data_IF_883697032842
#
_entry.id   IF_883697032842
#
_cell.length_a   1.000
_cell.length_b   1.000
_cell.length_c   1.000
_cell.angle_alpha   90.00
_cell.angle_beta   90.00
_cell.angle_gamma   90.00
#
_symmetry.space_group_name_H-M   'P 1'
#
loop_
_entity.id
_entity.type
_entity.pdbx_description
1 polymer ?
#
# COMPACT_ATOMS: atom_id res chain seq x y z
N UNK A 1 20.17 11.96 -13.03
CA UNK A 1 19.87 12.29 -11.70
C UNK A 1 18.21 11.83 -11.59
N UNK A 2 17.59 10.58 -11.77
CA UNK A 2 16.70 9.95 -11.56
C UNK A 2 16.26 8.73 -11.46
N UNK A 3 15.67 9.03 -9.90
CA UNK A 3 14.62 7.86 -9.30
C UNK A 3 13.98 8.39 -7.78
N UNK A 4 14.33 9.96 -8.06
CA UNK A 4 12.92 10.30 -6.98
C UNK A 4 11.63 10.42 -7.43
N UNK A 5 10.90 9.46 -7.27
CA UNK A 5 9.60 8.81 -6.37
C UNK A 5 8.85 7.83 -7.19
N UNK A 6 9.05 6.74 -6.09
CA UNK A 6 8.60 5.60 -6.76
C UNK A 6 7.70 5.29 -6.09
N UNK A 7 6.15 5.55 -7.32
CA UNK A 7 5.16 5.46 -6.93
C UNK A 7 4.93 4.27 -6.26
N UNK A 8 4.17 4.23 -5.37
CA UNK A 8 4.01 2.92 -4.48
C UNK A 8 3.18 2.40 -5.09
N UNK A 9 3.55 1.08 -5.87
CA UNK A 9 3.28 0.19 -6.92
C UNK A 9 3.25 -1.27 -6.49
N UNK A 10 3.63 -1.21 -4.97
CA UNK A 10 3.59 -2.82 -4.23
C UNK A 10 2.35 -3.37 -4.66
N UNK A 11 1.92 -4.88 -4.75
CA UNK A 11 0.58 -5.04 -4.73
C UNK A 11 -0.13 -4.68 -2.80
N UNK A 12 -1.00 -5.21 -3.15
CA UNK A 12 -2.04 -5.32 -1.87
C UNK A 12 -1.05 -5.93 -1.12
N UNK A 13 -1.29 -5.67 0.60
CA UNK A 13 -1.20 -6.48 1.18
C UNK A 13 -2.11 -7.45 2.05
N UNK A 14 -2.15 -8.17 2.41
CA UNK A 14 -3.37 -8.76 3.08
C UNK A 14 -4.15 -7.90 4.11
N UNK A 15 -3.62 -7.53 4.59
CA UNK A 15 -4.20 -6.17 5.93
C UNK A 15 -4.04 -4.86 5.69
N UNK A 16 -3.88 -4.86 3.90
CA UNK A 16 -4.81 -3.29 3.52
C UNK A 16 -5.98 -3.39 3.48
N UNK A 17 -6.47 -2.09 3.64
CA UNK A 17 -7.72 -1.71 3.72
C UNK A 17 -7.71 0.21 2.82
N UNK A 18 -8.74 0.24 2.48
CA UNK A 18 -8.93 1.47 2.01
C UNK A 18 -8.39 2.40 3.12
N UNK A 19 -8.56 2.80 4.36
CA UNK A 19 -8.40 3.49 5.49
C UNK A 19 -7.01 3.47 5.59
N UNK A 20 -6.67 1.97 5.76
CA UNK A 20 -5.07 1.70 6.56
C UNK A 20 -4.18 0.93 5.80
N UNK A 21 -3.42 0.47 5.62
CA UNK A 21 -1.93 0.08 5.17
C UNK A 21 -1.40 -0.89 5.96
N UNK A 22 -0.89 -1.43 5.36
CA UNK A 22 0.88 -2.32 6.18
C UNK A 22 2.00 -1.34 5.36
N UNK A 23 2.72 -1.26 6.59
CA UNK A 23 3.55 -0.58 6.35
C UNK A 23 3.42 0.74 6.25
N UNK A 24 4.38 1.51 5.87
CA UNK A 24 4.04 3.19 5.16
C UNK A 24 3.63 3.48 3.36
N UNK A 25 2.70 3.58 2.91
CA UNK A 25 2.04 3.66 1.91
C UNK A 25 2.91 4.82 1.07
N UNK A 26 3.28 6.03 2.03
CA UNK A 26 3.72 7.49 1.56
C UNK A 26 4.66 7.62 0.64
N UNK A 27 5.04 7.94 -0.75
CA UNK A 27 5.67 7.70 -1.87
C UNK A 27 7.18 7.71 -1.29
N UNK A 28 7.43 9.73 -0.20
CA UNK A 28 8.33 10.13 0.06
C UNK A 28 8.33 10.18 1.76
N UNK A 29 8.76 9.84 2.54
CA UNK A 29 8.77 10.14 3.66
C UNK A 29 8.69 11.93 4.23
N UNK A 30 9.34 12.50 3.77
CA UNK A 30 9.57 13.91 3.60
C UNK A 30 9.06 14.53 3.30
N UNK A 31 7.65 14.43 2.72
CA UNK A 31 6.51 15.37 2.24
C UNK A 31 5.37 14.58 2.95
N UNK A 32 5.49 13.75 3.96
CA UNK A 32 4.49 13.06 5.00
C UNK A 32 4.70 13.79 6.48
N UNK A 33 3.19 14.68 6.76
CA UNK A 33 3.60 15.37 8.19
C UNK A 33 2.91 14.15 9.33
N UNK A 34 2.84 13.49 8.93
CA UNK A 34 2.25 12.42 9.99
C UNK A 34 3.71 11.20 9.78
N UNK A 35 4.71 11.40 9.17
CA UNK A 35 5.67 10.44 9.22
C UNK A 35 6.47 10.15 10.83
N UNK A 36 6.60 9.08 11.55
CA UNK A 36 7.11 8.79 12.29
C UNK A 36 5.91 9.15 13.65
N UNK A 37 4.76 9.34 13.53
CA UNK A 37 3.83 10.10 14.85
C UNK A 37 3.55 8.74 15.00
N UNK A 38 4.16 8.64 16.52
CA UNK A 38 3.02 7.44 17.48
C UNK A 38 1.44 7.23 17.66
N UNK A 39 1.57 6.15 17.27
CA UNK A 39 0.43 5.58 17.01
C UNK A 39 -0.62 5.47 15.96
N UNK A 40 -0.05 6.53 14.65
CA UNK A 40 -0.17 6.63 13.56
C UNK A 40 0.59 5.85 12.51
N UNK A 41 1.90 6.18 12.69
CA UNK A 41 2.86 5.70 11.39
C UNK A 41 3.26 4.28 11.56
N UNK A 42 3.35 3.44 10.53
CA UNK A 42 3.52 2.00 10.28
C UNK A 42 5.32 2.08 10.88
N UNK A 43 5.97 3.10 10.69
CA UNK A 43 7.53 3.07 10.96
C UNK A 43 7.69 2.96 12.89
N UNK A 44 7.02 3.69 13.22
CA UNK A 44 6.79 3.66 15.24
C UNK A 44 5.72 2.39 15.73
N UNK A 45 4.68 2.18 14.85
CA UNK A 45 3.72 1.68 15.25
C UNK A 45 3.99 -0.24 15.33
N UNK A 46 3.99 -0.86 16.54
CA UNK A 46 4.32 -2.02 17.07
C UNK A 46 3.67 -2.81 16.11
N UNK A 47 2.64 -2.45 15.35
CA UNK A 47 1.84 -3.21 14.37
C UNK A 47 1.91 -3.77 12.92
N UNK A 48 2.71 -2.45 12.72
CA UNK A 48 3.19 -1.77 11.30
C UNK A 48 2.37 -1.25 10.68
N UNK A 49 1.39 -1.27 11.21
CA UNK A 49 -0.50 -0.37 10.19
C UNK A 49 -0.03 1.14 10.33
N UNK A 50 -0.19 1.42 9.35
CA UNK A 50 -0.50 3.15 9.10
C UNK A 50 -1.76 3.37 8.81
N UNK A 51 -2.11 4.51 10.20
CA UNK A 51 -3.19 4.80 10.28
C UNK A 51 -3.59 6.02 8.91
N UNK A 52 -2.54 6.78 8.73
CA UNK A 52 -3.01 7.76 8.30
C UNK A 52 -2.02 7.57 6.30
N UNK A 53 -2.55 6.64 5.86
CA UNK A 53 -2.25 6.62 4.29
C UNK A 53 -2.34 7.59 3.62
N UNK A 54 -1.92 8.25 2.43
CA UNK A 54 -1.85 9.34 1.43
C UNK A 54 -3.50 9.35 1.20
N UNK A 55 -3.72 10.47 0.89
CA UNK A 55 -5.28 10.59 1.03
C UNK A 55 -5.40 9.70 -1.09
N UNK A 56 -4.74 9.83 -1.76
CA UNK A 56 -4.91 9.06 -3.18
C UNK A 56 -5.21 7.58 -2.65
N UNK A 57 -4.97 7.00 -1.89
CA UNK A 57 -4.90 5.65 -1.15
C UNK A 57 -6.38 4.56 -1.51
N UNK A 58 -7.17 5.24 -1.08
CA UNK A 58 -8.71 5.09 -1.25
C UNK A 58 -8.93 4.55 -2.61
N UNK A 59 -8.58 5.20 -4.06
CA UNK A 59 -8.65 4.90 -4.99
C UNK A 59 -7.54 3.75 -5.83
N UNK A 60 -6.16 3.84 -4.80
CA UNK A 60 -5.36 3.15 -5.33
C UNK A 60 -5.51 1.84 -4.73
N UNK A 61 -5.73 1.46 -3.40
CA UNK A 61 -6.58 0.29 -3.02
C UNK A 61 -7.44 -0.53 -3.94
N UNK A 62 -8.77 0.69 -4.62
CA UNK A 62 -9.89 -0.21 -5.19
C UNK A 62 -9.39 -1.08 -6.55
N UNK A 63 -7.56 0.05 -7.17
CA UNK A 63 -7.94 -0.18 -8.46
C UNK A 63 -6.66 -1.47 -8.20
N UNK A 64 -5.76 -1.64 -7.37
CA UNK A 64 -5.32 -3.32 -7.03
C UNK A 64 -6.34 -3.86 -6.84
N UNK A 65 -7.11 -3.78 -6.15
CA UNK A 65 -8.47 -4.97 -5.50
C UNK A 65 -8.72 -5.53 -6.97
N UNK A 66 -9.37 -4.96 -7.69
CA UNK A 66 -9.51 -4.98 -8.73
C UNK A 66 -8.74 -5.64 -10.05
N UNK A 67 -7.29 -5.59 -10.12
CA UNK A 67 -6.38 -5.74 -10.55
C UNK A 67 -6.19 -7.34 -10.26
N UNK A 68 -5.99 -7.36 -8.87
CA UNK A 68 -6.03 -8.69 -8.65
C UNK A 68 -7.00 -10.02 -8.54
N UNK A 69 -8.45 -9.28 -8.74
CA UNK A 69 -9.75 -10.11 -9.10
C UNK A 69 -9.50 -10.60 -10.49
N UNK A 70 -8.69 -9.68 -11.24
CA UNK A 70 -8.61 -10.10 -12.97
C UNK A 70 -7.52 -11.23 -12.78
N UNK A 71 -6.61 -11.14 -12.06
CA UNK A 71 -5.09 -11.85 -11.80
C UNK A 71 -5.69 -13.68 -11.62
N UNK A 72 -7.06 -13.70 -10.80
CA UNK A 72 -7.52 -14.75 -10.76
C UNK A 72 -7.56 -15.86 -11.70
N UNK A 73 -7.49 -15.58 -12.71
CA UNK A 73 -8.03 -16.59 -13.88
C UNK A 73 -6.47 -17.05 -14.95
N UNK A 74 -5.39 -17.11 -13.77
CA UNK A 74 -3.67 -17.64 -14.49
C UNK A 74 -3.46 -18.93 -13.76
N UNK A 75 -3.98 -19.13 -12.92
CA UNK A 75 -3.54 -20.31 -11.92
C UNK A 75 -4.43 -21.63 -12.04
N UNK A 76 -4.75 -22.09 -13.28
CA UNK A 76 -5.63 -23.16 -13.58
C UNK A 76 -5.67 -23.70 -14.85
N UNK A 77 -4.65 -23.68 -15.39
CA UNK A 77 -4.72 -23.98 -16.27
C UNK A 77 -2.44 -24.64 -16.88
N UNK A 78 -2.25 -25.32 -16.08
CA UNK A 78 -1.00 -25.88 -16.33
C UNK A 78 -1.26 -27.14 -15.62
N UNK A 79 -1.91 -28.15 -16.22
CA UNK A 79 -2.12 -29.82 -16.72
C UNK A 79 -3.04 -30.03 -17.60
N UNK A 80 -2.40 -30.51 -18.59
CA UNK A 80 -2.96 -31.30 -19.84
C UNK A 80 -2.00 -31.36 -20.81
#
# INVERSE_FOLDING_TARGET
MDSKLKRCNAPLHILDTSTETYGCRYGNPDGCVKCYLEGVCAFVRKDKICQSPPWSWAKRYLLLKLAGENEGNVYESKEI
#
